data_IF_772222427858
#
_entry.id   IF_772222427858
#
_cell.length_a   1.000
_cell.length_b   1.000
_cell.length_c   1.000
_cell.angle_alpha   90.00
_cell.angle_beta   90.00
_cell.angle_gamma   90.00
#
_symmetry.space_group_name_H-M   'P 1'
#
loop_
_entity.id
_entity.type
_entity.pdbx_description
1 polymer ?
#
# COMPACT_ATOMS: atom_id res chain seq x y z
N UNK A 1 -35.51 -63.75 24.80
CA UNK A 1 -36.64 -63.64 25.44
C UNK A 1 -37.89 -62.22 24.67
N UNK A 2 -38.77 -62.82 24.24
CA UNK A 2 -39.64 -61.83 23.30
C UNK A 2 -40.55 -61.07 24.63
N UNK A 3 -40.92 -59.66 24.01
CA UNK A 3 -42.12 -58.95 24.31
C UNK A 3 -41.65 -57.45 23.19
N UNK A 4 -42.83 -57.99 22.45
CA UNK A 4 -44.22 -57.25 22.07
C UNK A 4 -44.68 -55.96 21.89
N UNK A 5 -44.52 -55.40 20.93
CA UNK A 5 -45.59 -54.57 20.39
C UNK A 5 -46.70 -54.12 20.90
N UNK A 6 -46.67 -53.04 20.98
CA UNK A 6 -48.54 -52.24 21.01
C UNK A 6 -48.24 -50.86 20.10
N UNK A 7 -48.95 -51.21 18.90
CA UNK A 7 -49.72 -50.09 18.09
C UNK A 7 -51.10 -49.49 18.62
N UNK A 8 -51.02 -47.97 18.50
CA UNK A 8 -52.23 -47.66 18.31
C UNK A 8 -52.59 -46.70 17.30
N UNK A 9 -53.60 -47.52 16.74
CA UNK A 9 -54.42 -46.46 16.22
C UNK A 9 -55.02 -44.90 16.54
N UNK A 10 -55.10 -43.78 16.09
CA UNK A 10 -55.96 -42.57 16.55
C UNK A 10 -56.59 -42.49 15.36
N UNK A 11 -57.85 -41.47 15.20
CA UNK A 11 -58.85 -41.49 14.37
C UNK A 11 -58.88 -40.02 13.72
N UNK A 12 -58.84 -40.38 12.71
CA UNK A 12 -58.93 -38.72 11.62
C UNK A 12 -60.08 -37.75 12.70
N UNK A 13 -60.24 -36.28 12.43
CA UNK A 13 -61.41 -35.87 12.30
C UNK A 13 -60.92 -34.55 11.17
N UNK A 14 -61.58 -34.64 10.08
CA UNK A 14 -61.67 -33.85 9.05
C UNK A 14 -62.74 -32.13 9.40
N UNK A 15 -61.51 -31.70 9.71
CA UNK A 15 -62.41 -29.81 9.77
C UNK A 15 -61.46 -29.06 8.27
N UNK A 16 -62.64 -29.25 7.66
CA UNK A 16 -63.01 -27.79 6.40
C UNK A 16 -63.10 -26.68 7.29
N UNK A 17 -62.21 -25.95 7.11
CA UNK A 17 -61.52 -24.91 6.76
C UNK A 17 -61.57 -23.76 5.57
N UNK A 18 -62.58 -23.08 5.41
CA UNK A 18 -62.92 -21.55 4.71
C UNK A 18 -61.17 -21.32 3.48
N UNK A 19 -61.44 -20.84 2.67
CA UNK A 19 -60.26 -20.54 1.61
C UNK A 19 -60.64 -18.98 1.95
N UNK A 20 -60.49 -18.24 2.40
CA UNK A 20 -60.28 -16.40 2.61
C UNK A 20 -59.17 -16.01 1.81
N UNK A 21 -59.78 -15.40 0.33
CA UNK A 21 -59.32 -14.81 -0.83
C UNK A 21 -57.86 -14.02 0.03
N UNK A 22 -56.87 -14.36 0.03
CA UNK A 22 -55.88 -12.95 0.73
C UNK A 22 -55.62 -12.66 -0.66
N UNK A 23 -55.44 -11.05 -0.42
CA UNK A 23 -55.62 -9.41 -1.44
C UNK A 23 -54.03 -9.74 -2.16
N UNK A 24 -53.62 -10.54 -3.13
CA UNK A 24 -52.44 -10.03 -3.88
C UNK A 24 -52.21 -8.64 -3.84
N UNK A 25 -51.25 -8.19 -2.66
CA UNK A 25 -50.24 -7.13 -2.77
C UNK A 25 -48.64 -7.15 -2.10
N UNK A 26 -47.90 -7.45 -2.96
CA UNK A 26 -46.45 -7.61 -3.27
C UNK A 26 -45.93 -7.71 -4.54
N UNK A 27 -46.18 -6.45 -5.41
CA UNK A 27 -45.18 -6.62 -6.54
C UNK A 27 -44.97 -4.97 -6.82
N UNK A 28 -44.32 -4.43 -5.87
CA UNK A 28 -44.03 -2.92 -5.80
C UNK A 28 -42.65 -2.43 -5.03
N UNK A 29 -41.34 -3.21 -4.84
CA UNK A 29 -40.89 -2.32 -4.57
C UNK A 29 -38.88 -3.30 -5.21
N UNK A 30 -38.90 -4.19 -6.01
CA UNK A 30 -37.92 -4.68 -6.87
C UNK A 30 -37.07 -3.44 -7.11
N UNK A 31 -37.62 -2.20 -8.01
CA UNK A 31 -37.18 -1.53 -8.94
C UNK A 31 -36.72 0.04 -7.67
N UNK A 32 -36.85 0.28 -7.27
CA UNK A 32 -36.49 1.07 -6.14
C UNK A 32 -35.44 1.01 -5.31
N UNK A 33 -34.87 -0.06 -5.28
CA UNK A 33 -34.05 -0.64 -4.19
C UNK A 33 -32.61 -1.00 -5.11
N UNK A 34 -32.68 -1.46 -6.67
CA UNK A 34 -31.98 -1.74 -7.74
C UNK A 34 -31.56 -0.41 -8.14
N UNK A 35 -32.53 0.57 -7.83
CA UNK A 35 -32.04 2.34 -8.59
C UNK A 35 -31.14 2.79 -7.40
N UNK A 36 -31.16 2.62 -6.15
CA UNK A 36 -30.66 3.16 -5.09
C UNK A 36 -29.22 2.68 -5.08
N UNK A 37 -29.29 1.15 -4.89
CA UNK A 37 -27.79 0.59 -5.05
C UNK A 37 -26.80 1.19 -6.53
N UNK A 38 -27.38 1.79 -7.19
CA UNK A 38 -26.80 2.13 -8.44
C UNK A 38 -26.59 3.70 -8.15
N UNK A 39 -27.23 3.92 -7.41
CA UNK A 39 -26.70 5.79 -7.41
C UNK A 39 -25.57 5.90 -6.09
N UNK A 40 -25.26 4.78 -5.70
CA UNK A 40 -24.01 4.69 -4.52
C UNK A 40 -23.02 3.94 -5.13
N UNK A 41 -22.75 4.04 -6.23
CA UNK A 41 -21.48 3.25 -6.90
C UNK A 41 -20.62 4.38 -7.70
N UNK A 42 -20.79 5.28 -7.78
CA UNK A 42 -20.01 6.43 -8.62
C UNK A 42 -18.93 7.50 -7.41
N UNK A 43 -18.98 7.07 -6.15
CA UNK A 43 -17.88 7.88 -5.29
C UNK A 43 -16.78 7.67 -5.88
N UNK A 44 -15.97 8.93 -6.35
CA UNK A 44 -14.72 8.81 -6.36
C UNK A 44 -14.23 9.44 -5.12
N UNK A 45 -12.88 8.65 -4.33
CA UNK A 45 -12.62 8.87 -2.79
C UNK A 45 -11.35 9.12 -2.83
N UNK A 46 -10.50 10.21 -2.66
CA UNK A 46 -9.50 10.83 -2.83
C UNK A 46 -9.05 10.88 -1.39
N UNK A 47 -7.80 10.49 -0.59
CA UNK A 47 -7.43 10.51 0.47
C UNK A 47 -5.73 11.56 -0.12
N UNK A 48 -5.45 12.40 1.26
CA UNK A 48 -4.67 13.34 0.68
C UNK A 48 -3.97 13.96 1.81
N UNK A 49 -2.62 14.16 1.87
CA UNK A 49 -1.86 14.92 2.59
C UNK A 49 -2.30 16.41 2.39
N UNK A 50 -2.13 17.35 3.07
CA UNK A 50 -1.57 18.70 3.35
C UNK A 50 -0.35 19.43 4.45
N UNK A 51 0.80 19.88 3.53
CA UNK A 51 1.27 20.58 4.39
C UNK A 51 1.92 22.34 4.10
N UNK A 52 2.15 22.70 5.11
CA UNK A 52 2.26 24.40 5.26
C UNK A 52 4.00 24.56 4.56
N UNK A 53 3.93 26.13 4.39
CA UNK A 53 5.64 26.63 3.97
C UNK A 53 6.72 25.91 4.50
N UNK A 54 6.42 25.91 5.68
CA UNK A 54 7.75 24.81 6.60
C UNK A 54 7.62 23.66 6.98
N UNK A 55 6.83 22.80 5.15
CA UNK A 55 6.91 21.66 5.54
C UNK A 55 5.71 21.23 6.83
N UNK A 56 5.86 21.35 6.89
CA UNK A 56 4.74 20.62 8.68
C UNK A 56 3.62 20.41 8.37
N UNK A 57 2.80 19.26 8.65
CA UNK A 57 1.52 18.78 8.53
C UNK A 57 0.61 19.71 9.06
N UNK A 58 -0.66 19.80 7.98
CA UNK A 58 -1.69 20.56 8.35
C UNK A 58 -3.33 19.70 8.77
N UNK A 59 -3.01 19.72 9.85
CA UNK A 59 -4.22 18.25 10.33
C UNK A 59 -5.90 19.02 10.65
N UNK A 60 -6.16 20.45 10.65
CA UNK A 60 -7.13 20.57 11.12
C UNK A 60 -7.86 21.90 10.22
N UNK A 61 -7.84 21.73 8.67
CA UNK A 61 -8.41 22.58 7.94
C UNK A 61 -9.50 22.00 7.15
N UNK A 62 -10.08 22.76 7.00
CA UNK A 62 -11.44 22.45 6.76
C UNK A 62 -12.46 22.13 5.17
N UNK A 63 -13.57 21.41 5.21
CA UNK A 63 -13.73 21.50 3.67
C UNK A 63 -13.94 22.47 2.87
N UNK A 64 -14.46 23.82 3.74
CA UNK A 64 -13.95 24.53 2.76
C UNK A 64 -13.06 25.19 2.21
N UNK A 65 -11.99 24.76 2.31
CA UNK A 65 -10.14 25.42 2.53
C UNK A 65 -10.24 24.78 0.77
N UNK A 66 -11.11 23.88 0.75
CA UNK A 66 -10.12 22.96 -0.40
C UNK A 66 -11.63 23.07 -1.70
N UNK A 67 -11.18 22.90 -2.98
CA UNK A 67 -11.98 22.33 -4.00
C UNK A 67 -11.24 21.59 -4.58
N UNK A 68 -11.83 20.72 -5.14
CA UNK A 68 -11.67 19.58 -6.42
C UNK A 68 -11.86 19.46 -7.91
N UNK A 69 -10.98 19.17 -8.35
CA UNK A 69 -11.08 19.58 -10.10
C UNK A 69 -10.86 18.42 -10.29
N UNK A 70 -11.91 18.17 -11.31
CA UNK A 70 -11.66 16.44 -12.02
C UNK A 70 -11.05 16.91 -13.47
N UNK A 71 -10.56 16.52 -14.81
CA UNK A 71 -10.43 17.00 -15.79
C UNK A 71 -10.19 18.79 -16.13
N UNK A 72 -10.04 19.09 -14.90
CA UNK A 72 -9.83 20.79 -14.53
C UNK A 72 -10.95 21.36 -14.23
N UNK A 73 -12.62 20.68 -14.44
CA UNK A 73 -13.50 21.07 -13.98
C UNK A 73 -13.72 20.77 -12.54
N UNK A 74 -14.11 21.85 -12.13
CA UNK A 74 -14.86 21.77 -10.70
C UNK A 74 -15.59 20.82 -9.90
N UNK A 75 -15.86 20.23 -8.73
CA UNK A 75 -16.91 19.33 -8.35
C UNK A 75 -16.78 19.82 -7.20
N UNK A 76 -18.70 19.21 -7.12
CA UNK A 76 -18.45 19.71 -5.47
C UNK A 76 -18.09 18.38 -4.51
N UNK A 77 -17.97 18.91 -3.48
CA UNK A 77 -17.50 17.57 -2.26
C UNK A 77 -18.79 17.59 -1.62
N UNK A 78 -18.93 15.89 -1.51
CA UNK A 78 -20.12 15.28 -0.93
C UNK A 78 -19.45 14.87 0.15
N UNK A 79 -18.26 14.37 0.61
CA UNK A 79 -18.22 14.03 1.73
C UNK A 79 -16.57 14.07 1.87
N UNK A 80 -16.12 14.70 3.40
CA UNK A 80 -15.14 15.25 3.44
C UNK A 80 -14.26 15.21 4.90
N UNK A 81 -13.77 14.27 5.32
CA UNK A 81 -13.04 13.84 6.99
C UNK A 81 -11.94 13.95 6.76
N UNK A 82 -11.56 13.97 8.70
CA UNK A 82 -10.17 13.52 8.72
C UNK A 82 -10.14 12.09 9.26
N UNK A 83 -9.17 11.28 8.50
CA UNK A 83 -8.57 9.82 8.69
C UNK A 83 -8.22 9.48 9.89
N UNK A 84 -8.05 9.63 10.98
CA UNK A 84 -7.24 8.85 11.78
C UNK A 84 -8.07 7.69 12.22
N UNK A 85 -8.93 6.91 12.01
CA UNK A 85 -9.88 5.87 12.60
C UNK A 85 -9.94 4.94 11.45
N UNK A 86 -9.99 5.31 10.02
CA UNK A 86 -10.03 3.98 8.76
C UNK A 86 -8.80 2.92 8.98
N UNK A 87 -9.23 2.14 8.50
CA UNK A 87 -8.33 1.00 8.84
C UNK A 87 -6.97 1.42 7.70
N UNK A 88 -5.78 0.92 8.32
CA UNK A 88 -4.76 1.23 7.42
C UNK A 88 -3.81 -0.15 7.33
N UNK A 89 -4.22 0.03 5.66
CA UNK A 89 -2.94 -1.48 5.08
C UNK A 89 -1.82 -1.52 4.12
N UNK A 90 -0.60 -1.10 5.33
CA UNK A 90 1.03 -0.77 4.55
C UNK A 90 1.95 -2.09 4.70
N UNK A 91 2.26 -2.03 3.52
CA UNK A 91 3.41 -3.02 3.24
C UNK A 91 4.54 -1.86 2.88
N UNK A 92 5.99 -2.73 3.27
CA UNK A 92 7.42 -2.12 3.46
C UNK A 92 7.93 -3.17 2.11
N UNK A 93 8.70 -2.50 1.30
CA UNK A 93 9.24 -3.05 -0.09
C UNK A 93 10.33 -2.48 0.20
N UNK A 94 11.56 -3.51 0.78
CA UNK A 94 12.92 -3.54 1.10
C UNK A 94 13.43 -3.97 -0.39
N UNK A 95 14.81 -3.17 -0.68
CA UNK A 95 15.52 -3.43 -1.80
C UNK A 95 17.20 -4.41 -1.03
N UNK A 96 17.28 -5.77 -1.59
CA UNK A 96 17.52 -6.75 -0.68
C UNK A 96 19.18 -6.74 -1.88
N UNK A 97 19.74 -5.73 -2.83
CA UNK A 97 20.37 -5.98 -3.11
C UNK A 97 21.92 -6.01 -3.02
N UNK A 98 22.79 -6.94 -3.18
CA UNK A 98 24.14 -7.75 -2.77
C UNK A 98 25.27 -6.38 -2.21
N UNK A 99 25.03 -5.35 -2.64
CA UNK A 99 26.06 -4.26 -2.02
C UNK A 99 25.70 -4.06 -0.07
N UNK A 100 24.48 -4.95 0.18
CA UNK A 100 23.40 -4.11 1.04
C UNK A 100 23.68 -4.67 2.88
N UNK A 101 24.26 -5.75 2.93
CA UNK A 101 24.65 -6.05 3.89
C UNK A 101 24.44 -5.48 5.17
N UNK A 102 25.45 -4.59 5.25
CA UNK A 102 25.45 -4.02 6.53
C UNK A 102 24.24 -2.38 6.22
N UNK A 103 24.08 -2.29 5.30
CA UNK A 103 22.71 -1.62 5.18
C UNK A 103 20.99 -1.97 6.01
N UNK A 104 21.24 -3.36 5.33
CA UNK A 104 19.99 -4.41 6.20
C UNK A 104 19.77 -3.94 7.21
N UNK A 105 21.09 -4.01 8.01
CA UNK A 105 21.06 -4.12 9.41
C UNK A 105 19.91 -3.06 9.80
N UNK A 106 20.60 -1.83 9.41
CA UNK A 106 19.73 -0.40 10.15
C UNK A 106 18.71 -0.25 9.16
N UNK A 107 18.21 -0.71 7.93
CA UNK A 107 16.50 -0.43 7.65
C UNK A 107 15.91 -1.74 7.88
N UNK A 108 16.30 -2.74 8.17
CA UNK A 108 15.61 -3.66 9.08
C UNK A 108 14.97 -2.98 10.40
N UNK A 109 16.40 -2.57 11.09
CA UNK A 109 15.80 -1.95 12.27
C UNK A 109 14.48 -0.90 12.29
N UNK A 110 15.28 0.10 11.18
CA UNK A 110 14.24 0.97 11.60
C UNK A 110 12.63 0.75 10.41
N UNK A 111 12.80 -0.30 9.40
CA UNK A 111 11.92 -1.22 9.71
C UNK A 111 10.51 -1.21 10.91
N UNK A 112 11.01 -2.66 11.61
CA UNK A 112 10.79 -2.70 13.02
C UNK A 112 10.44 -2.15 13.64
N UNK A 113 10.58 -0.43 13.70
CA UNK A 113 10.51 0.72 14.65
C UNK A 113 9.04 1.53 13.56
N UNK A 114 9.17 1.63 12.62
CA UNK A 114 8.04 1.69 11.59
C UNK A 114 6.91 1.44 11.26
N UNK A 115 7.20 -0.37 11.47
CA UNK A 115 5.98 -1.11 11.65
C UNK A 115 4.77 -1.12 12.76
N UNK A 116 5.94 -0.90 13.89
CA UNK A 116 5.28 -1.01 15.80
C UNK A 116 5.18 0.54 15.95
N UNK A 117 5.00 1.87 14.92
CA UNK A 117 4.35 2.78 15.15
C UNK A 117 3.25 3.19 14.68
N UNK A 118 3.22 2.52 13.28
CA UNK A 118 2.38 2.63 12.29
C UNK A 118 1.20 1.72 12.02
N UNK A 119 1.24 0.28 12.31
CA UNK A 119 0.51 -0.35 12.27
C UNK A 119 -0.62 -0.44 13.67
N UNK A 120 -1.56 -0.35 13.82
CA UNK A 120 -2.59 -0.17 14.70
C UNK A 120 -2.92 -1.57 15.22
N UNK A 121 -3.69 -2.14 16.08
CA UNK A 121 -4.40 -3.55 16.38
C UNK A 121 -5.55 -3.87 15.16
N UNK A 122 -5.90 -2.23 14.52
CA UNK A 122 -6.71 -2.75 13.27
C UNK A 122 -6.42 -3.16 12.27
N UNK A 123 -5.17 -2.55 12.00
CA UNK A 123 -4.20 -2.38 10.86
C UNK A 123 -4.00 -3.41 10.15
N UNK A 124 -3.20 -3.63 9.12
CA UNK A 124 -2.66 -4.71 8.55
C UNK A 124 -1.19 -4.22 8.02
N UNK A 125 -0.23 -5.03 8.49
CA UNK A 125 1.24 -4.64 7.98
C UNK A 125 1.90 -5.98 7.73
N UNK A 126 2.65 -5.65 5.94
CA UNK A 126 3.40 -6.92 5.55
C UNK A 126 4.62 -6.39 5.06
N UNK A 127 5.52 -7.22 4.52
CA UNK A 127 6.89 -7.08 4.37
C UNK A 127 7.00 -7.40 3.53
N UNK A 128 8.01 -7.39 2.18
CA UNK A 128 8.35 -7.85 0.94
C UNK A 128 9.73 -7.37 1.02
N UNK A 129 10.62 -7.87 0.25
CA UNK A 129 11.65 -8.08 -0.62
C UNK A 129 11.63 -8.05 -1.57
N UNK A 130 12.66 -7.22 -2.49
CA UNK A 130 12.73 -7.24 -4.09
C UNK A 130 14.43 -6.71 -4.28
N UNK A 131 14.48 -8.07 -5.31
CA UNK A 131 16.18 -7.61 -5.60
C UNK A 131 15.87 -8.19 -7.27
N UNK A 132 16.49 -9.38 -7.39
CA UNK A 132 16.50 -10.71 -7.90
C UNK A 132 15.34 -11.06 -8.67
N UNK A 133 14.51 -10.70 -7.66
CA UNK A 133 12.75 -11.25 -7.44
C UNK A 133 12.08 -11.03 -6.32
N UNK A 134 11.22 -11.00 -6.44
CA UNK A 134 10.09 -10.37 -5.41
C UNK A 134 9.72 -11.51 -4.10
N UNK A 135 10.08 -11.75 -3.31
CA UNK A 135 9.57 -12.50 -1.73
C UNK A 135 8.53 -11.56 -0.99
N UNK A 136 8.45 -12.83 -0.18
CA UNK A 136 7.03 -12.68 0.80
C UNK A 136 7.88 -12.79 1.69
N UNK A 137 8.25 -11.82 2.41
CA UNK A 137 8.96 -11.79 4.09
C UNK A 137 7.82 -11.78 5.14
N UNK A 138 7.09 -11.41 5.38
CA UNK A 138 6.00 -11.56 6.12
C UNK A 138 4.40 -11.38 5.40
N UNK A 139 3.48 -12.02 5.34
CA UNK A 139 2.11 -11.36 4.91
C UNK A 139 1.45 -10.72 5.94
N UNK A 140 0.44 -10.07 5.44
CA UNK A 140 -0.66 -9.02 5.78
C UNK A 140 -0.28 -9.44 7.45
N UNK A 141 -0.53 -9.18 8.45
CA UNK A 141 -0.96 -9.08 9.91
C UNK A 141 -1.20 -7.81 10.86
N UNK A 142 -2.13 -8.17 11.49
CA UNK A 142 -1.60 -6.89 12.93
C UNK A 142 -0.89 -7.13 13.80
N UNK A 143 -0.62 -8.51 14.11
CA UNK A 143 0.53 -8.82 14.95
C UNK A 143 1.90 -7.76 15.37
N UNK A 144 2.02 -6.77 15.70
CA UNK A 144 3.29 -6.32 15.54
C UNK A 144 4.67 -7.00 16.10
N UNK A 145 4.35 -7.96 16.88
CA UNK A 145 5.56 -8.89 17.42
C UNK A 145 6.07 -9.79 15.94
N UNK A 146 5.08 -10.48 15.64
CA UNK A 146 4.94 -11.26 14.12
C UNK A 146 5.79 -10.30 13.36
N UNK A 147 5.62 -8.94 13.07
CA UNK A 147 6.80 -8.05 12.15
C UNK A 147 7.47 -8.09 12.72
N UNK A 148 7.86 -7.49 13.86
CA UNK A 148 8.98 -7.72 14.65
C UNK A 148 10.24 -9.03 14.41
N UNK A 149 9.71 -9.81 15.46
CA UNK A 149 10.46 -11.05 14.66
C UNK A 149 11.36 -11.33 12.95
N UNK A 150 10.18 -11.27 12.03
CA UNK A 150 10.37 -11.72 11.18
C UNK A 150 11.54 -10.17 10.48
N UNK A 151 11.56 -9.07 10.63
CA UNK A 151 12.73 -8.08 10.62
C UNK A 151 13.72 -8.59 11.39
N UNK A 152 13.97 -9.20 12.71
CA UNK A 152 14.98 -9.10 13.12
C UNK A 152 15.68 -10.48 12.63
N UNK A 153 14.85 -11.55 12.29
CA UNK A 153 15.12 -12.09 11.26
C UNK A 153 16.29 -11.59 10.54
N UNK A 154 15.76 -11.17 9.06
CA UNK A 154 16.69 -10.35 8.07
C UNK A 154 17.69 -9.75 9.15
N UNK A 155 17.78 -8.81 10.17
CA UNK A 155 18.89 -8.49 10.94
C UNK A 155 19.82 -9.46 11.21
N UNK A 156 19.54 -10.40 12.05
CA UNK A 156 20.58 -11.61 12.22
C UNK A 156 21.25 -12.32 10.74
N UNK A 157 20.09 -12.55 10.30
CA UNK A 157 21.11 -12.53 8.43
C UNK A 157 22.19 -11.87 8.30
N UNK A 158 21.84 -10.64 8.29
CA UNK A 158 22.60 -9.24 7.63
C UNK A 158 23.83 -9.13 8.42
N UNK A 159 23.54 -9.03 9.40
CA UNK A 159 25.23 -9.60 10.49
C UNK A 159 25.86 -10.53 10.26
N UNK A 160 25.16 -12.13 9.78
CA UNK A 160 26.10 -13.37 10.13
C UNK A 160 26.40 -13.24 8.91
N UNK A 161 26.06 -12.41 7.38
CA UNK A 161 26.57 -12.35 5.89
C UNK A 161 27.74 -11.77 6.10
N UNK A 162 28.12 -11.04 6.71
CA UNK A 162 29.22 -9.92 7.22
C UNK A 162 30.29 -10.77 7.76
N UNK A 163 30.27 -12.14 8.64
CA UNK A 163 31.53 -12.22 9.76
C UNK A 163 31.62 -13.68 8.96
N UNK A 164 31.15 -14.27 8.27
CA UNK A 164 31.29 -15.60 7.85
C UNK A 164 32.03 -15.94 6.40
N UNK A 165 33.43 -15.89 6.64
CA UNK A 165 33.76 -17.49 5.73
C UNK A 165 33.77 -18.63 6.15
N UNK A 166 33.52 -19.23 5.97
CA UNK A 166 32.94 -19.63 4.75
C UNK A 166 31.54 -19.84 4.44
N UNK A 167 31.17 -18.85 3.00
CA UNK A 167 29.81 -19.57 2.54
C UNK A 167 28.47 -19.36 3.26
N UNK A 168 27.65 -18.17 3.52
CA UNK A 168 26.31 -18.19 4.38
C UNK A 168 25.07 -19.27 3.55
N UNK A 169 24.55 -19.66 4.22
CA UNK A 169 23.36 -20.54 3.85
C UNK A 169 22.88 -20.23 2.52
N UNK A 170 22.44 -21.15 1.88
CA UNK A 170 22.66 -21.48 0.25
C UNK A 170 21.59 -20.87 -0.25
N UNK A 171 20.79 -20.18 1.15
CA UNK A 171 19.28 -19.63 0.67
C UNK A 171 18.74 -18.81 1.95
N UNK A 172 18.61 -17.46 1.90
CA UNK A 172 17.76 -16.87 2.92
C UNK A 172 16.56 -17.16 2.89
N UNK A 173 15.47 -17.03 4.00
CA UNK A 173 14.41 -17.05 4.11
C UNK A 173 13.96 -16.07 3.50
N UNK A 174 13.15 -16.00 1.87
CA UNK A 174 13.11 -14.96 1.12
C UNK A 174 13.88 -15.20 -0.42
N UNK A 175 15.14 -15.82 -0.59
CA UNK A 175 15.51 -16.20 -1.31
C UNK A 175 16.91 -15.31 -1.96
N UNK A 176 17.33 -14.97 -0.94
CA UNK A 176 18.79 -14.08 -1.64
C UNK A 176 19.84 -14.68 -2.14
N UNK A 177 20.27 -14.44 -3.02
CA UNK A 177 21.39 -15.29 -3.18
C UNK A 177 22.71 -14.98 -2.41
N UNK A 178 23.60 -16.30 -2.09
CA UNK A 178 24.69 -16.09 -1.39
C UNK A 178 25.52 -15.29 -2.02
N UNK A 179 26.56 -14.37 -1.55
CA UNK A 179 27.96 -13.86 -2.14
C UNK A 179 28.31 -14.91 -2.00
N UNK A 180 29.13 -14.71 -3.69
CA UNK A 180 30.07 -16.22 -4.28
C UNK A 180 31.22 -16.02 -3.10
N UNK A 181 31.92 -17.30 -2.77
CA UNK A 181 32.99 -17.82 -2.30
C UNK A 181 34.14 -16.82 -2.50
N UNK A 182 34.17 -15.40 -3.54
CA UNK A 182 35.64 -15.20 -4.34
C UNK A 182 35.41 -13.81 -3.44
N UNK A 183 34.44 -13.54 -2.58
CA UNK A 183 33.56 -12.02 -2.78
C UNK A 183 33.38 -10.95 -3.64
N UNK A 184 33.40 -11.67 -4.74
CA UNK A 184 33.11 -11.39 -6.09
C UNK A 184 31.75 -11.14 -6.25
N UNK A 185 31.15 -9.55 -6.46
CA UNK A 185 29.95 -9.63 -6.48
C UNK A 185 28.73 -10.26 -7.68
N UNK A 186 28.20 -11.45 -7.48
CA UNK A 186 27.67 -11.86 -9.10
C UNK A 186 27.28 -10.54 -9.81
N UNK A 187 27.65 -10.53 -11.16
CA UNK A 187 27.47 -9.81 -12.00
C UNK A 187 25.77 -9.50 -11.99
N UNK A 188 25.30 -9.49 -10.98
CA UNK A 188 23.34 -9.61 -10.59
C UNK A 188 23.58 -8.02 -9.59
N UNK A 189 24.13 -7.17 -9.49
CA UNK A 189 24.22 -6.41 -8.72
C UNK A 189 23.66 -4.67 -8.96
N UNK A 190 22.92 -5.08 -9.83
CA UNK A 190 22.01 -4.19 -10.18
C UNK A 190 20.48 -4.35 -10.96
N UNK A 191 20.29 -5.75 -10.49
CA UNK A 191 19.11 -6.24 -10.48
C UNK A 191 17.78 -5.53 -9.22
N UNK A 192 17.27 -4.71 -9.45
CA UNK A 192 15.83 -4.23 -9.04
C UNK A 192 14.47 -4.57 -9.58
N UNK A 193 14.29 -5.18 -9.16
CA UNK A 193 12.39 -5.73 -9.59
C UNK A 193 11.64 -4.73 -9.33
N UNK A 194 11.57 -3.51 -9.06
CA UNK A 194 10.66 -2.61 -8.59
C UNK A 194 9.87 -2.68 -8.45
N UNK A 195 8.69 -2.37 -9.74
CA UNK A 195 7.67 -2.34 -10.76
C UNK A 195 7.07 -3.62 -10.28
N UNK A 196 7.83 -4.93 -9.98
CA UNK A 196 7.00 -6.28 -10.21
C UNK A 196 7.05 -6.15 -8.61
N UNK A 197 7.49 -5.53 -8.08
CA UNK A 197 7.19 -5.23 -6.50
C UNK A 197 6.00 -5.06 -5.68
N UNK A 198 6.17 -3.63 -6.40
CA UNK A 198 4.46 -2.92 -6.14
C UNK A 198 3.41 -3.32 -7.19
N UNK A 199 3.67 -4.08 -7.99
CA UNK A 199 2.33 -4.94 -8.22
C UNK A 199 1.99 -6.02 -7.89
N UNK A 200 2.95 -6.69 -6.95
CA UNK A 200 2.87 -7.97 -6.49
C UNK A 200 2.32 -7.24 -4.88
N UNK A 201 2.59 -6.58 -4.51
CA UNK A 201 2.29 -6.06 -3.07
C UNK A 201 1.05 -5.63 -3.33
N UNK A 202 0.49 -4.96 -4.16
CA UNK A 202 -1.13 -4.62 -4.38
C UNK A 202 -1.66 -5.67 -4.71
N UNK A 203 -1.63 -5.86 -5.89
CA UNK A 203 -2.45 -7.06 -6.57
C UNK A 203 -2.52 -8.76 -5.68
N UNK A 204 -1.76 -8.90 -4.66
CA UNK A 204 -1.53 -9.96 -4.02
C UNK A 204 -2.54 -9.79 -2.38
N UNK A 205 -1.69 -8.45 -2.23
CA UNK A 205 -2.10 -8.24 -0.83
C UNK A 205 -3.02 -6.86 -0.20
N UNK A 206 -2.79 -6.08 -1.38
CA UNK A 206 -3.91 -4.89 -1.21
C UNK A 206 -5.63 -4.48 -2.20
N UNK A 207 -4.96 -5.32 -3.09
CA UNK A 207 -6.62 -5.10 -4.04
C UNK A 207 -7.63 -5.20 -3.30
N UNK A 208 -8.08 -6.57 -2.31
CA UNK A 208 -9.07 -7.26 -2.00
C UNK A 208 -9.39 -5.70 -0.33
N UNK A 209 -8.50 -5.42 -0.31
CA UNK A 209 -8.30 -4.84 1.25
C UNK A 209 -9.02 -3.63 1.60
N UNK A 210 -9.83 -3.65 2.32
CA UNK A 210 -10.72 -2.59 2.70
C UNK A 210 -9.90 -1.10 3.30
N UNK A 211 -10.25 0.03 3.39
CA UNK A 211 -9.44 1.49 3.93
C UNK A 211 -8.31 1.61 3.23
N UNK A 212 -7.88 2.74 4.42
CA UNK A 212 -6.54 2.90 3.50
C UNK A 212 -5.31 1.87 3.08
N UNK A 213 -4.92 2.59 2.04
CA UNK A 213 -3.27 1.59 1.59
C UNK A 213 -2.57 2.29 1.21
N UNK A 214 -1.22 1.74 1.32
CA UNK A 214 0.06 2.33 1.42
C UNK A 214 0.96 1.57 0.91
N UNK A 215 2.04 1.69 0.35
CA UNK A 215 3.48 1.14 0.47
C UNK A 215 4.61 1.92 0.76
N UNK A 216 5.25 1.69 1.25
CA UNK A 216 6.97 2.49 1.80
C UNK A 216 7.68 1.47 0.94
N UNK A 217 8.24 2.13 0.06
CA UNK A 217 9.45 1.47 -0.80
C UNK A 217 10.67 2.30 -0.27
N UNK A 218 11.82 1.22 -0.07
CA UNK A 218 13.17 1.78 1.21
C UNK A 218 14.02 0.92 -0.39
N UNK A 219 14.30 1.99 -1.12
CA UNK A 219 15.01 2.15 -2.56
C UNK A 219 16.98 2.62 -2.46
N UNK A 220 17.44 1.98 -2.90
CA UNK A 220 18.72 2.68 -3.44
C UNK A 220 18.81 3.05 -4.80
N UNK A 221 18.49 3.04 -5.69
CA UNK A 221 17.92 3.15 -7.31
C UNK A 221 16.38 2.74 -7.40
N UNK A 222 16.49 3.30 -9.09
CA UNK A 222 15.23 2.76 -9.54
C UNK A 222 15.21 1.55 -10.05
N UNK A 223 14.20 1.12 -10.56
CA UNK A 223 13.63 0.08 -11.18
C UNK A 223 15.31 -0.72 -12.61
N UNK A 224 15.41 -1.60 -12.46
CA UNK A 224 15.92 -2.35 -13.66
C UNK A 224 16.04 -3.03 -14.53
N UNK A 225 15.24 -3.87 -13.95
CA UNK A 225 15.07 -5.73 -14.31
C UNK A 225 13.57 -6.19 -14.32
N UNK A 226 12.51 -5.48 -13.72
CA UNK A 226 11.26 -5.76 -13.48
C UNK A 226 10.59 -6.27 -14.95
N UNK A 227 9.71 -7.24 -15.20
CA UNK A 227 9.04 -7.77 -16.68
C UNK A 227 8.15 -6.48 -17.01
N UNK A 228 7.45 -5.72 -15.91
CA UNK A 228 6.52 -4.59 -15.75
C UNK A 228 6.97 -3.73 -15.89
N UNK A 229 6.56 -2.57 -16.37
CA UNK A 229 7.11 -1.52 -16.82
C UNK A 229 6.16 -0.36 -16.04
N UNK A 230 6.86 0.77 -15.59
CA UNK A 230 6.46 2.21 -14.70
C UNK A 230 5.05 2.28 -14.59
N UNK A 231 4.47 2.45 -15.94
CA UNK A 231 3.18 2.44 -16.16
C UNK A 231 2.47 1.51 -15.59
N UNK A 232 2.35 0.16 -15.78
CA UNK A 232 2.10 -0.43 -15.27
C UNK A 232 1.83 -1.03 -13.94
N UNK A 233 2.82 -0.50 -13.02
CA UNK A 233 2.89 -0.35 -11.75
C UNK A 233 2.13 0.53 -11.50
N UNK A 234 1.97 1.96 -12.11
CA UNK A 234 1.41 3.10 -11.99
C UNK A 234 -0.42 3.04 -12.25
N UNK A 235 -0.62 2.18 -12.87
CA UNK A 235 -1.83 1.50 -13.18
C UNK A 235 -2.60 0.54 -12.08
N UNK A 236 -1.76 -0.65 -11.49
CA UNK A 236 -1.98 -0.76 -10.71
C UNK A 236 -2.51 -0.22 -9.62
N UNK A 237 -1.63 0.80 -8.64
CA UNK A 237 -1.18 1.63 -8.16
C UNK A 237 -2.63 2.45 -7.61
N UNK A 238 -2.73 3.19 -8.73
CA UNK A 238 -4.39 3.77 -8.87
C UNK A 238 -5.39 3.16 -9.06
N UNK A 239 -5.54 2.18 -9.38
CA UNK A 239 -6.72 1.30 -9.93
C UNK A 239 -7.44 0.49 -8.63
N UNK A 240 -6.38 0.66 -7.20
CA UNK A 240 -6.50 -0.09 -6.47
C UNK A 240 -6.16 1.47 -4.69
N UNK A 241 -5.80 2.38 -5.47
CA UNK A 241 -6.14 3.23 -3.94
C UNK A 241 -4.68 2.98 -3.60
N UNK A 242 -3.82 2.76 -3.97
CA UNK A 242 -2.77 2.67 -2.95
C UNK A 242 -1.33 3.59 -3.13
N UNK A 243 -1.26 4.51 -2.06
CA UNK A 243 -0.46 5.63 -1.72
C UNK A 243 1.35 5.02 -1.81
N UNK A 244 1.74 5.13 -2.97
CA UNK A 244 3.29 4.97 -2.81
C UNK A 244 4.16 5.69 -2.31
N UNK A 245 4.64 5.64 -1.00
CA UNK A 245 5.98 6.81 -0.51
C UNK A 245 7.36 5.85 -0.68
N UNK A 246 8.53 6.79 -0.54
CA UNK A 246 9.91 6.16 -1.46
C UNK A 246 10.70 7.14 -0.49
N UNK A 247 11.54 6.17 0.39
CA UNK A 247 12.54 6.49 0.83
C UNK A 247 13.87 5.88 0.31
N UNK A 248 14.40 7.19 -0.70
CA UNK A 248 15.70 6.77 -1.54
C UNK A 248 16.53 7.14 -0.19
N UNK A 249 17.52 5.72 -0.50
CA UNK A 249 19.15 6.22 0.82
C UNK A 249 20.08 6.24 -0.18
N UNK A 250 20.67 7.66 0.19
CA UNK A 250 22.34 7.89 -0.45
C UNK A 250 22.80 7.17 0.65
N UNK A 251 23.97 6.12 0.66
CA UNK A 251 25.35 6.22 1.15
C UNK A 251 26.29 6.70 0.59
N UNK A 252 26.84 7.90 1.28
CA UNK A 252 28.14 8.78 0.79
C UNK A 252 29.28 7.60 0.98
N UNK A 253 30.04 7.76 0.04
CA UNK A 253 31.56 6.75 0.09
C UNK A 253 31.83 6.95 1.84
N UNK A 254 31.67 6.05 3.00
CA UNK A 254 32.76 6.16 4.15
C UNK A 254 33.80 6.10 3.51
N UNK A 255 34.75 6.72 4.32
CA UNK A 255 36.22 6.99 4.20
C UNK A 255 36.89 5.95 4.39
N UNK A 256 37.36 5.42 2.91
CA UNK A 256 38.04 4.20 2.22
C UNK A 256 38.85 3.73 2.68
N UNK A 257 39.41 3.82 4.23
CA UNK A 257 40.27 3.66 5.10
C UNK A 257 40.33 2.36 5.80
N UNK A 258 39.06 1.84 5.39
CA UNK A 258 38.46 0.34 6.22
C UNK A 258 38.35 -0.50 4.62
N UNK A 259 38.50 -0.06 3.83
CA UNK A 259 38.19 -1.60 2.80
C UNK A 259 39.83 -1.61 1.94
N UNK A 260 41.15 -1.88 2.79
CA UNK A 260 41.84 -2.02 1.96
C UNK A 260 41.87 -3.57 1.10
N UNK A 261 41.00 -4.07 0.90
CA UNK A 261 41.15 -5.11 -0.12
C UNK A 261 39.57 -5.43 -1.01
N UNK A 262 38.50 -4.41 -0.76
CA UNK A 262 37.21 -4.36 -1.89
C UNK A 262 37.31 -3.30 -2.97
N UNK A 263 37.84 -3.26 -3.79
CA UNK A 263 38.20 -2.60 -5.74
C UNK A 263 36.20 -2.01 -5.36
N UNK A 264 35.82 -1.65 -4.66
CA UNK A 264 34.64 -0.97 -4.33
C UNK A 264 34.68 0.48 -4.86
N UNK A 265 35.68 1.09 -5.61
CA UNK A 265 35.52 2.13 -6.15
C UNK A 265 34.60 2.37 -7.32
N UNK A 266 33.53 2.23 -7.31
CA UNK A 266 31.80 2.60 -8.16
C UNK A 266 31.64 3.34 -7.07
N UNK A 267 31.67 4.81 -7.16
CA UNK A 267 31.10 6.23 -6.79
C UNK A 267 29.78 5.58 -7.27
N UNK A 268 28.79 5.80 -6.42
CA UNK A 268 27.10 5.64 -6.74
C UNK A 268 27.10 6.79 -7.48
N UNK A 269 27.34 6.68 -8.94
CA UNK A 269 27.13 7.71 -9.90
C UNK A 269 25.57 8.11 -9.70
N UNK A 270 24.95 9.08 -9.12
CA UNK A 270 23.77 9.30 -8.80
C UNK A 270 22.89 9.03 -10.16
N UNK A 271 22.06 8.11 -9.70
CA UNK A 271 20.99 7.51 -11.08
C UNK A 271 20.18 8.85 -10.76
N UNK A 272 20.29 9.66 -11.54
CA UNK A 272 19.42 10.43 -11.80
C UNK A 272 18.10 10.28 -12.56
N UNK A 273 18.03 9.26 -13.44
CA UNK A 273 16.70 8.68 -14.08
C UNK A 273 16.67 7.72 -12.89
N UNK A 274 16.62 7.03 -12.36
CA UNK A 274 15.99 6.33 -11.17
C UNK A 274 15.59 7.50 -10.06
N UNK A 275 15.91 8.41 -9.90
CA UNK A 275 15.42 9.32 -8.93
C UNK A 275 14.32 10.45 -9.43
N UNK A 276 14.23 10.54 -10.65
CA UNK A 276 12.98 10.96 -11.61
C UNK A 276 11.87 10.24 -11.52
N UNK A 277 11.96 8.88 -11.67
CA UNK A 277 10.87 7.84 -11.86
C UNK A 277 10.56 7.55 -10.49
N UNK A 278 11.21 7.53 -9.51
CA UNK A 278 10.85 7.13 -8.22
C UNK A 278 10.32 8.20 -7.70
N UNK A 279 10.08 9.55 -8.02
CA UNK A 279 9.49 10.74 -7.40
C UNK A 279 8.15 10.66 -8.04
N UNK A 280 7.69 10.49 -9.82
CA UNK A 280 7.36 10.40 -10.29
C UNK A 280 6.03 9.06 -9.83
N UNK A 281 6.27 8.06 -9.23
CA UNK A 281 6.02 7.39 -8.85
C UNK A 281 5.39 7.63 -7.37
N UNK A 282 5.95 8.37 -6.43
CA UNK A 282 5.42 8.70 -5.54
C UNK A 282 4.26 10.19 -5.58
N UNK A 283 4.85 11.23 -6.67
CA UNK A 283 3.63 12.17 -6.55
C UNK A 283 2.35 11.53 -7.39
N UNK A 284 2.72 10.41 -8.11
CA UNK A 284 1.52 10.22 -9.04
C UNK A 284 0.31 9.62 -8.28
N UNK A 285 0.82 8.78 -7.32
CA UNK A 285 -0.32 8.14 -5.96
C UNK A 285 -0.42 8.99 -4.71
N UNK A 286 0.07 10.32 -4.81
CA UNK A 286 -0.49 11.18 -3.52
C UNK A 286 0.42 10.81 -2.78
N UNK A 287 1.60 10.19 -2.60
CA UNK A 287 2.67 9.73 -1.44
C UNK A 287 4.15 11.00 -2.16
N UNK A 288 5.09 10.85 -1.23
CA UNK A 288 6.11 11.43 -1.74
C UNK A 288 7.81 10.85 -1.27
N UNK A 289 8.59 11.08 -2.41
CA UNK A 289 9.78 11.04 -1.99
C UNK A 289 10.50 11.54 -1.13
N UNK A 290 11.37 10.87 0.10
CA UNK A 290 12.30 11.16 1.07
C UNK A 290 13.29 10.55 0.59
N UNK A 291 14.40 11.34 0.84
CA UNK A 291 15.92 11.48 0.59
C UNK A 291 16.46 11.12 1.71
N UNK A 292 17.25 10.01 2.21
CA UNK A 292 17.61 9.12 3.10
C UNK A 292 19.32 9.99 2.79
N UNK A 293 19.38 10.85 3.25
CA UNK A 293 21.44 11.09 3.77
C UNK A 293 21.97 10.48 4.61
N UNK A 294 22.31 9.18 4.96
CA UNK A 294 23.34 9.16 6.05
C UNK A 294 21.65 8.38 6.91
N UNK A 295 22.26 6.63 7.17
CA UNK A 295 21.09 6.23 8.14
C UNK A 295 20.72 6.38 9.41
N UNK A 296 21.48 7.67 9.91
CA UNK A 296 20.87 8.49 10.70
C UNK A 296 19.49 9.01 10.96
N UNK A 297 18.98 9.67 9.43
CA UNK A 297 17.63 10.33 9.12
C UNK A 297 16.64 9.08 8.47
N UNK A 298 17.14 7.64 8.76
CA UNK A 298 16.26 7.00 8.13
C UNK A 298 14.77 6.52 9.13
N UNK A 299 15.12 6.53 10.30
CA UNK A 299 14.13 6.66 11.44
C UNK A 299 13.12 8.04 11.41
N UNK A 300 14.01 8.94 11.30
CA UNK A 300 13.01 10.79 11.29
C UNK A 300 12.11 10.73 9.55
N UNK A 301 12.69 10.06 8.65
CA UNK A 301 11.88 9.99 7.45
C UNK A 301 10.86 8.47 7.47
N UNK A 302 10.60 7.91 8.40
CA UNK A 302 10.13 6.35 8.67
C UNK A 302 8.76 7.25 9.80
N UNK A 303 9.42 8.07 10.83
CA UNK A 303 8.35 8.48 11.43
C UNK A 303 7.58 9.71 10.87
N UNK A 304 8.52 10.46 9.79
CA UNK A 304 7.59 11.77 9.19
C UNK A 304 6.30 10.71 8.32
N UNK A 305 6.72 9.69 7.56
CA UNK A 305 5.78 8.76 6.72
C UNK A 305 4.67 8.32 7.88
N UNK A 306 4.65 8.14 9.06
CA UNK A 306 4.03 7.49 9.75
C UNK A 306 2.61 8.75 10.12
N UNK A 307 3.22 9.65 10.37
CA UNK A 307 2.69 10.82 10.78
C UNK A 307 1.76 11.13 9.96
N UNK A 308 2.23 11.20 8.13
CA UNK A 308 1.17 11.91 6.94
C UNK A 308 0.23 10.73 7.10
N UNK A 309 0.33 8.93 7.24
CA UNK A 309 -0.20 8.17 7.30
C UNK A 309 -1.51 8.19 8.55
N UNK A 310 -1.01 8.54 9.77
CA UNK A 310 -2.43 9.46 10.71
C UNK A 310 -3.20 10.53 10.68
N UNK A 311 -2.66 11.25 9.76
CA UNK A 311 -3.23 12.67 9.68
C UNK A 311 -3.71 12.85 8.09
N UNK A 312 -3.96 11.60 7.49
CA UNK A 312 -4.55 12.19 6.05
C UNK A 312 -6.38 12.67 6.16
N UNK A 313 -6.92 13.25 5.45
CA UNK A 313 -7.87 13.69 4.38
C UNK A 313 -8.46 13.13 4.06
N UNK A 314 -9.76 12.72 3.65
CA UNK A 314 -10.48 12.06 2.71
C UNK A 314 -11.39 13.10 1.81
N UNK A 315 -11.50 13.54 0.58
CA UNK A 315 -12.92 14.36 -0.09
C UNK A 315 -13.45 12.83 -0.87
N UNK A 316 -14.51 13.04 -1.19
CA UNK A 316 -15.59 12.26 -1.76
C UNK A 316 -16.58 13.12 -2.60
N UNK A 317 -16.49 12.59 -3.85
CA UNK A 317 -17.64 13.52 -4.85
C UNK A 317 -18.03 12.39 -6.27
N UNK A 318 -19.16 12.79 -6.52
CA UNK A 318 -20.04 12.11 -7.72
C UNK A 318 -19.11 12.67 -9.13
N UNK A 319 -18.45 12.36 -10.05
CA UNK A 319 -18.00 12.67 -10.85
C UNK A 319 -19.25 13.26 -11.95
N UNK A 320 -18.88 14.56 -12.59
CA UNK A 320 -20.41 14.94 -13.59
C UNK A 320 -20.39 13.86 -14.64
N UNK A 321 -19.10 13.44 -15.32
CA UNK A 321 -19.16 12.53 -15.92
C UNK A 321 -19.12 11.11 -15.38
N UNK A 322 -20.07 10.19 -15.79
CA UNK A 322 -20.37 9.04 -15.31
C UNK A 322 -20.17 8.21 -16.09
N UNK A 323 -19.07 8.07 -16.65
CA UNK A 323 -18.83 7.58 -17.95
C UNK A 323 -17.43 6.39 -17.24
N UNK A 324 -17.88 5.28 -17.26
CA UNK A 324 -16.54 4.10 -16.98
C UNK A 324 -15.68 3.45 -17.56
N UNK A 325 -15.17 4.35 -18.76
CA UNK A 325 -14.87 3.61 -20.20
C UNK A 325 -13.04 3.25 -19.89
N UNK A 326 -12.39 3.63 -18.82
CA UNK A 326 -11.19 3.06 -18.81
C UNK A 326 -10.46 4.14 -18.95
N UNK A 327 -10.57 5.20 -19.72
CA UNK A 327 -9.50 6.04 -19.17
C UNK A 327 -9.27 6.99 -18.05
N UNK A 328 -8.22 7.22 -18.21
CA UNK A 328 -7.62 8.20 -17.27
C UNK A 328 -8.32 9.26 -16.80
N UNK A 329 -8.38 9.97 -15.12
CA UNK A 329 -9.20 11.08 -15.48
C UNK A 329 -8.29 11.85 -14.38
N UNK A 330 -7.85 13.11 -14.72
CA UNK A 330 -6.56 13.85 -13.82
C UNK A 330 -8.10 14.32 -12.87
N UNK A 331 -7.23 14.04 -11.34
CA UNK A 331 -7.73 14.95 -10.52
C UNK A 331 -6.78 16.15 -9.48
N UNK A 332 -7.37 16.90 -9.50
CA UNK A 332 -6.55 18.36 -8.50
C UNK A 332 -7.23 18.72 -7.39
N UNK A 333 -6.67 18.47 -6.17
CA UNK A 333 -7.35 19.40 -4.81
C UNK A 333 -6.41 20.32 -4.84
N UNK A 334 -6.94 21.53 -4.40
CA UNK A 334 -6.39 22.98 -4.33
C UNK A 334 -6.68 23.20 -3.31
N UNK A 335 -6.12 23.99 -2.28
CA UNK A 335 -6.51 24.81 -1.07
C UNK A 335 -6.57 26.51 -1.50
N UNK A 336 -7.48 26.99 -0.68
CA UNK A 336 -7.76 28.54 -1.23
C UNK A 336 -6.68 29.46 -0.47
N UNK A 337 -5.87 28.46 0.68
CA UNK A 337 -4.60 29.03 1.52
C UNK A 337 -3.37 29.09 0.72
N UNK A 338 -2.90 29.92 0.47
CA UNK A 338 -1.52 30.48 0.04
C UNK A 338 -0.62 29.63 1.48
N UNK A 339 0.45 29.31 0.66
CA UNK A 339 1.53 28.24 1.09
C UNK A 339 1.49 27.10 1.56
N UNK A 340 0.64 26.33 1.41
CA UNK A 340 0.01 25.13 1.33
C UNK A 340 0.19 24.23 0.10
N UNK A 341 0.62 23.09 0.95
CA UNK A 341 0.84 22.23 -0.38
C UNK A 341 0.08 21.14 -0.60
N UNK A 342 -0.77 20.62 -1.40
CA UNK A 342 -1.83 18.85 -1.00
C UNK A 342 -0.49 18.12 -1.98
N UNK A 343 -0.69 16.81 -1.17
CA UNK A 343 -0.10 15.64 -1.51
C UNK A 343 -1.54 15.08 -1.62
N UNK A 344 -1.99 14.83 -3.08
CA UNK A 344 -2.82 13.78 -3.21
C UNK A 344 -2.53 12.78 -5.23
N UNK A 345 -3.24 11.84 -5.17
CA UNK A 345 -2.98 11.13 -6.32
C UNK A 345 -3.00 12.47 -7.23
N UNK A 346 -2.81 11.66 -8.33
CA UNK A 346 -3.32 12.63 -9.35
C UNK A 346 -4.24 12.38 -10.81
N UNK A 347 -4.78 11.40 -10.02
CA UNK A 347 -5.93 10.74 -10.84
C UNK A 347 -6.57 9.43 -10.85
N UNK A 348 -7.30 8.66 -11.56
CA UNK A 348 -7.51 7.87 -11.21
C UNK A 348 -8.03 7.15 -12.75
N UNK A 349 -8.18 5.90 -13.17
CA UNK A 349 -8.92 5.12 -14.04
C UNK A 349 -10.13 4.71 -14.17
N UNK A 350 -10.75 5.66 -14.69
CA UNK A 350 -12.24 5.05 -14.83
C UNK A 350 -13.04 3.63 -15.06
N UNK A 351 -13.01 3.29 -14.60
CA UNK A 351 -12.54 1.51 -14.70
C UNK A 351 -14.10 0.58 -14.14
N UNK A 352 -14.77 -0.29 -14.69
CA UNK A 352 -16.12 -0.55 -14.25
C UNK A 352 -15.40 -1.38 -12.31
N UNK A 353 -14.70 -2.20 -12.12
CA UNK A 353 -13.83 -2.70 -11.20
C UNK A 353 -13.49 -1.30 -10.46
N UNK A 354 -12.91 -0.41 -10.72
CA UNK A 354 -12.73 0.58 -9.40
C UNK A 354 -14.17 1.07 -8.64
N UNK A 355 -15.49 1.09 -9.42
CA UNK A 355 -16.74 0.98 -8.92
C UNK A 355 -17.08 -0.30 -8.08
N UNK A 356 -16.52 -1.63 -8.06
CA UNK A 356 -17.37 -2.35 -7.57
C UNK A 356 -16.49 -2.27 -5.75
N UNK A 357 -15.27 -1.95 -5.84
CA UNK A 357 -14.08 -1.65 -4.81
C UNK A 357 -14.49 -0.61 -3.74
N UNK A 358 -15.00 0.98 -4.70
CA UNK A 358 -15.29 1.50 -3.81
C UNK A 358 -16.66 0.94 -3.23
N UNK A 359 -17.75 0.35 -3.47
CA UNK A 359 -18.86 -0.30 -2.78
C UNK A 359 -18.83 -1.02 -1.85
N UNK A 360 -17.80 -1.54 -1.60
CA UNK A 360 -17.03 -2.36 -0.47
C UNK A 360 -17.10 -1.53 0.25
N UNK A 361 -16.29 -0.37 0.51
CA UNK A 361 -15.64 0.42 1.45
C UNK A 361 -17.02 1.10 2.20
N UNK A 362 -17.84 1.35 0.88
CA UNK A 362 -18.90 2.72 1.78
C UNK A 362 -20.06 1.62 2.37
N UNK A 363 -20.13 0.41 2.52
CA UNK A 363 -21.04 -0.43 2.87
C UNK A 363 -20.73 -1.08 4.40
N UNK A 364 -19.46 -0.63 4.79
CA UNK A 364 -18.85 -1.43 5.85
C UNK A 364 -19.01 0.22 7.56
N UNK A 365 -20.08 1.17 7.29
CA UNK A 365 -20.51 2.00 7.70
C UNK A 365 -21.52 2.33 8.60
#
# INVERSE_FOLDING_TARGET
MRRTIQASLLVLSFSILNIGSLPACFAQNGADQENAIKKNVDLVSVYFTVRDHRKRLASQLDQREFRVLEDGKEQPIKFFAHHSDVVLNVGVLLDTGTGMAWILNEEAGATSMFMKHVVRPTDLGFILSYHARVDTLQVPTSDTEVLQEKVDEIRRWATTAGTLDPAPPRTFPGGIPPIGPTGQPYNQRREAHLYDALRVSTLRYLQHEVGRKAVVVVAMSGDSKSESTLEDALEVLLQNDVIAYVLQIYDPPRDSSHFDHCDVTHTYEKDEHGEEVLKKLAEATGGRMLEVKGMDKLNAALDEISDELHHQYSLGYYPEKQNWDGKFRKIQIVTQQQGYKVYARKGYYAHPAYQAMQYKAGSSQ
#
